data_IF_380342607969
#
_entry.id   IF_380342607969
#
_cell.length_a   1.000
_cell.length_b   1.000
_cell.length_c   1.000
_cell.angle_alpha   90.00
_cell.angle_beta   90.00
_cell.angle_gamma   90.00
#
_symmetry.space_group_name_H-M   'P 1'
#
loop_
_entity.id
_entity.type
_entity.pdbx_description
1 polymer ?
#
# COMPACT_ATOMS: atom_id res chain seq x y z
N UNK A 1 -16.10 -11.41 -51.31
CA UNK A 1 -15.36 -11.16 -49.88
C UNK A 1 -14.51 -9.89 -50.19
N UNK A 2 -14.54 -8.77 -50.27
CA UNK A 2 -13.24 -8.18 -49.68
C UNK A 2 -12.82 -7.55 -48.82
N UNK A 3 -11.81 -8.67 -48.42
CA UNK A 3 -10.77 -8.74 -47.33
C UNK A 3 -10.32 -7.33 -47.08
N UNK A 4 -11.11 -6.16 -46.73
CA UNK A 4 -10.34 -4.99 -46.45
C UNK A 4 -9.25 -5.15 -45.76
N UNK A 5 -8.16 -5.40 -45.93
CA UNK A 5 -6.99 -5.37 -44.97
C UNK A 5 -6.13 -4.17 -44.71
N UNK A 6 -6.76 -3.70 -43.38
CA UNK A 6 -6.16 -2.91 -42.91
C UNK A 6 -4.95 -3.16 -42.21
N UNK A 7 -4.05 -2.64 -42.44
CA UNK A 7 -2.46 -3.20 -41.99
C UNK A 7 -2.51 -2.90 -40.43
N UNK A 8 -2.67 -3.63 -39.16
CA UNK A 8 -2.80 -3.04 -38.09
C UNK A 8 -1.01 -3.55 -37.63
N UNK A 9 -0.89 -2.62 -37.27
CA UNK A 9 0.56 -2.50 -36.06
C UNK A 9 0.63 -3.80 -35.49
N UNK A 10 2.02 -4.18 -35.59
CA UNK A 10 2.68 -5.14 -34.47
C UNK A 10 2.32 -4.39 -33.28
N UNK A 11 1.85 -5.71 -32.19
CA UNK A 11 2.28 -5.33 -30.76
C UNK A 11 3.38 -4.31 -30.13
N UNK A 12 3.65 -3.65 -29.18
CA UNK A 12 4.98 -3.39 -28.47
C UNK A 12 5.49 -4.30 -27.40
N UNK A 13 6.49 -4.24 -27.87
CA UNK A 13 7.07 -5.14 -26.76
C UNK A 13 8.02 -4.58 -25.73
N UNK A 14 7.65 -4.21 -24.03
CA UNK A 14 8.26 -3.66 -23.06
C UNK A 14 9.13 -4.58 -21.96
N UNK A 15 9.64 -4.28 -21.95
CA UNK A 15 10.77 -5.55 -20.74
C UNK A 15 9.87 -5.15 -19.25
N UNK A 16 9.68 -6.12 -18.75
CA UNK A 16 8.85 -6.03 -17.52
C UNK A 16 8.98 -7.20 -17.24
N UNK A 17 9.22 -7.20 -15.53
CA UNK A 17 9.04 -7.59 -13.96
C UNK A 17 7.88 -7.93 -13.90
N UNK A 18 7.33 -9.02 -13.63
CA UNK A 18 6.18 -9.35 -12.82
C UNK A 18 6.45 -9.75 -11.31
N UNK A 19 5.79 -9.22 -10.33
CA UNK A 19 7.00 -9.39 -8.59
C UNK A 19 5.94 -9.75 -7.95
N UNK A 20 5.84 -9.95 -6.83
CA UNK A 20 5.41 -10.25 -5.68
C UNK A 20 5.81 -9.38 -5.07
N UNK A 21 5.39 -8.08 -4.13
CA UNK A 21 6.18 -7.98 -2.70
C UNK A 21 5.16 -8.21 -1.69
N UNK A 22 5.49 -8.63 -0.48
CA UNK A 22 4.39 -8.67 0.25
C UNK A 22 2.99 -9.68 0.04
N UNK A 23 1.96 -8.81 0.49
CA UNK A 23 0.50 -9.32 -0.02
C UNK A 23 0.25 -8.78 -1.46
N UNK A 24 1.24 -8.02 -1.74
CA UNK A 24 0.40 -7.87 -3.48
C UNK A 24 1.60 -7.73 -4.42
N UNK A 25 1.18 -7.41 -5.93
CA UNK A 25 1.40 -8.24 -7.08
C UNK A 25 1.69 -6.96 -7.98
N UNK A 26 2.29 -7.00 -8.73
CA UNK A 26 2.30 -5.76 -9.90
C UNK A 26 3.68 -5.78 -11.02
N UNK A 27 3.48 -5.18 -12.11
CA UNK A 27 4.69 -5.30 -13.26
C UNK A 27 5.33 -3.55 -12.41
N UNK A 28 7.08 -4.53 -13.08
CA UNK A 28 7.98 -3.65 -12.83
C UNK A 28 8.22 -3.16 -13.85
N UNK A 29 9.27 -1.89 -14.09
CA UNK A 29 9.50 -1.67 -15.01
C UNK A 29 10.79 -0.55 -14.79
N UNK A 30 11.69 -0.96 -15.67
CA UNK A 30 12.99 0.19 -15.55
C UNK A 30 12.19 0.96 -16.33
N UNK A 31 12.38 2.18 -16.05
CA UNK A 31 11.92 3.73 -16.33
C UNK A 31 12.36 3.93 -18.06
N UNK A 32 13.83 3.72 -18.12
CA UNK A 32 14.30 3.44 -19.43
C UNK A 32 14.27 2.25 -20.35
N UNK A 33 13.22 1.97 -19.97
CA UNK A 33 12.99 0.51 -20.96
C UNK A 33 11.24 0.36 -21.41
N UNK A 34 10.79 1.86 -21.26
CA UNK A 34 9.75 2.63 -21.08
C UNK A 34 9.76 3.31 -22.65
N UNK A 35 8.81 3.18 -23.75
CA UNK A 35 8.54 4.34 -24.85
C UNK A 35 8.92 5.81 -24.07
N UNK A 36 9.98 6.59 -25.26
CA UNK A 36 10.17 7.96 -24.64
C UNK A 36 8.81 8.73 -24.26
N UNK A 37 7.66 8.67 -24.84
CA UNK A 37 6.96 9.27 -24.38
C UNK A 37 5.87 9.13 -22.81
N UNK A 38 6.18 7.53 -22.21
CA UNK A 38 5.69 7.16 -21.17
C UNK A 38 7.27 7.51 -20.12
N UNK A 39 7.88 7.98 -20.24
CA UNK A 39 9.02 8.16 -19.21
C UNK A 39 8.92 9.35 -18.60
N UNK A 40 8.01 10.07 -19.76
CA UNK A 40 7.47 11.93 -18.71
C UNK A 40 6.03 11.20 -18.07
N UNK A 41 5.68 11.58 -16.67
CA UNK A 41 4.29 11.70 -16.52
C UNK A 41 3.43 12.50 -17.49
N UNK A 42 2.56 11.66 -17.48
CA UNK A 42 1.13 12.12 -18.30
C UNK A 42 0.36 10.95 -18.98
N UNK A 43 -0.31 11.64 -19.51
CA UNK A 43 -1.38 10.71 -20.18
C UNK A 43 -0.59 8.99 -21.14
N UNK A 44 -0.10 9.30 -22.08
CA UNK A 44 0.82 8.81 -22.66
C UNK A 44 1.49 7.18 -21.27
N UNK A 45 2.12 7.85 -20.19
CA UNK A 45 2.56 6.66 -19.08
C UNK A 45 1.07 6.56 -18.83
N UNK A 46 -0.05 7.17 -18.33
CA UNK A 46 -1.10 6.35 -17.87
C UNK A 46 -2.26 5.15 -18.98
N UNK A 47 -2.24 5.48 -20.21
CA UNK A 47 -2.44 5.23 -20.88
C UNK A 47 -2.15 4.10 -21.57
N UNK A 48 -0.32 3.65 -21.55
CA UNK A 48 0.29 2.96 -21.46
C UNK A 48 0.10 1.67 -20.52
N UNK A 49 0.10 2.49 -19.18
CA UNK A 49 0.05 1.25 -17.85
C UNK A 49 -1.38 0.90 -17.90
N UNK A 50 -2.80 1.52 -17.55
CA UNK A 50 -4.16 0.96 -18.06
C UNK A 50 -4.08 -0.22 -18.71
N UNK A 51 -3.31 -0.08 -20.30
CA UNK A 51 -3.22 -1.07 -21.20
C UNK A 51 -2.50 -2.67 -20.93
N UNK A 52 -1.54 -2.25 -19.72
CA UNK A 52 -0.97 -3.32 -19.09
C UNK A 52 -1.74 -4.09 -18.69
N UNK A 53 -1.95 -3.43 -17.40
CA UNK A 53 -2.89 -4.10 -16.52
C UNK A 53 -4.18 -4.53 -16.97
N UNK A 54 -4.77 -3.97 -17.74
CA UNK A 54 -6.14 -4.90 -18.84
C UNK A 54 -7.17 -3.69 -18.51
N UNK A 55 -6.89 -1.78 -18.13
CA UNK A 55 -7.87 -1.31 -17.38
C UNK A 55 -8.08 -0.08 -18.18
N UNK A 56 -9.31 0.56 -18.16
CA UNK A 56 -10.59 0.07 -17.27
C UNK A 56 -11.37 -1.40 -17.93
N UNK A 57 -11.69 -2.04 -16.95
CA UNK A 57 -12.33 -3.00 -17.45
C UNK A 57 -13.69 -3.66 -16.88
N UNK A 58 -14.75 -3.60 -17.81
CA UNK A 58 -16.53 -3.29 -16.83
C UNK A 58 -16.90 -4.97 -16.73
N UNK A 59 -15.72 -5.58 -16.88
CA UNK A 59 -15.90 -7.44 -16.48
C UNK A 59 -15.22 -7.72 -15.47
N UNK A 60 -14.51 -6.06 -14.73
CA UNK A 60 -14.05 -6.63 -13.95
C UNK A 60 -12.78 -7.72 -13.60
N UNK A 61 -12.68 -8.20 -14.31
CA UNK A 61 -11.65 -9.61 -14.57
C UNK A 61 -10.23 -8.91 -14.90
N UNK A 62 -9.90 -7.98 -15.33
CA UNK A 62 -8.39 -7.75 -15.89
C UNK A 62 -7.72 -8.97 -17.33
N UNK A 63 -8.87 -9.68 -18.05
CA UNK A 63 -8.50 -10.71 -18.44
C UNK A 63 -7.02 -10.40 -19.90
N UNK A 64 -7.58 -9.28 -20.48
CA UNK A 64 -7.00 -8.43 -21.84
C UNK A 64 -5.61 -7.75 -20.83
N UNK A 65 -4.94 -8.47 -19.66
CA UNK A 65 -3.71 -7.41 -19.05
C UNK A 65 -3.17 -8.45 -17.94
N UNK A 66 -2.40 -7.83 -16.73
CA UNK A 66 -1.62 -8.21 -15.97
C UNK A 66 -2.08 -8.67 -14.77
N UNK A 67 -3.62 -7.85 -14.85
CA UNK A 67 -3.79 -7.47 -13.51
C UNK A 67 -4.60 -8.61 -12.76
N UNK A 68 -5.25 -8.63 -11.67
CA UNK A 68 -6.31 -9.68 -10.97
C UNK A 68 -7.23 -9.13 -10.29
N UNK A 69 -7.98 -8.22 -11.19
CA UNK A 69 -9.01 -7.15 -10.60
C UNK A 69 -9.04 -7.16 -9.08
N UNK A 70 -8.06 -7.09 -8.61
CA UNK A 70 -8.35 -6.55 -6.80
C UNK A 70 -7.10 -5.24 -6.59
N UNK A 71 -7.18 -4.56 -5.65
CA UNK A 71 -6.49 -3.11 -5.07
C UNK A 71 -5.28 -3.95 -4.97
N UNK A 72 -4.98 -5.27 -4.60
CA UNK A 72 -3.72 -5.92 -4.34
C UNK A 72 -2.80 -6.01 -5.43
N UNK A 73 -3.51 -6.62 -6.58
CA UNK A 73 -2.77 -7.03 -7.90
C UNK A 73 -3.02 -6.12 -8.99
N UNK A 74 -3.54 -4.50 -8.76
CA UNK A 74 -3.93 -3.88 -10.12
C UNK A 74 -2.69 -2.83 -10.26
N UNK A 75 -1.14 -3.10 -10.18
CA UNK A 75 -0.38 -2.32 -9.46
C UNK A 75 0.75 -2.35 -10.78
N UNK A 76 1.52 -1.04 -11.03
CA UNK A 76 2.88 -1.15 -11.51
C UNK A 76 3.18 -0.28 -10.41
N UNK A 77 4.86 -0.57 -10.95
CA UNK A 77 6.20 -0.19 -10.16
C UNK A 77 6.86 0.57 -11.78
N UNK A 78 7.21 1.71 -11.52
CA UNK A 78 8.67 2.28 -12.22
C UNK A 78 9.70 2.40 -10.79
N UNK A 79 10.89 2.13 -11.56
CA UNK A 79 12.31 2.04 -10.98
C UNK A 79 13.23 3.08 -11.88
N UNK A 80 13.80 3.63 -11.01
CA UNK A 80 15.07 3.96 -12.06
C UNK A 80 16.20 4.84 -11.23
N UNK A 81 17.63 4.80 -11.85
CA UNK A 81 18.44 5.57 -11.12
C UNK A 81 17.72 6.88 -10.59
N UNK A 82 18.59 7.47 -9.75
CA UNK A 82 18.37 8.50 -8.84
C UNK A 82 19.63 9.88 -8.72
N UNK A 83 19.14 10.92 -9.06
CA UNK A 83 20.04 12.07 -8.55
C UNK A 83 19.95 12.50 -7.04
N UNK A 84 19.30 11.53 -6.04
CA UNK A 84 19.36 12.20 -4.60
C UNK A 84 20.32 11.71 -3.96
N UNK A 85 21.29 12.46 -3.34
CA UNK A 85 22.08 11.72 -2.32
C UNK A 85 21.77 10.78 -0.99
N UNK A 86 22.92 9.82 -1.36
CA UNK A 86 22.48 8.79 -0.06
C UNK A 86 21.26 7.43 -0.80
N UNK A 87 20.76 7.67 -2.01
CA UNK A 87 19.29 7.04 -2.39
C UNK A 87 20.34 6.15 -3.73
N UNK A 88 20.07 5.02 -4.23
CA UNK A 88 19.96 3.83 -4.81
C UNK A 88 19.36 3.91 -5.99
N UNK A 89 18.13 4.29 -6.15
CA UNK A 89 16.96 4.35 -6.97
C UNK A 89 15.68 5.31 -5.94
N UNK A 90 14.95 5.87 -7.85
CA UNK A 90 13.68 6.43 -7.38
C UNK A 90 12.62 5.32 -7.17
N UNK A 91 11.82 5.33 -6.83
CA UNK A 91 10.33 4.25 -6.94
C UNK A 91 9.58 4.99 -7.06
N UNK A 92 8.87 4.90 -8.19
CA UNK A 92 7.29 5.56 -8.23
C UNK A 92 6.43 4.60 -8.64
N UNK A 93 5.07 4.29 -7.87
CA UNK A 93 4.48 3.73 -7.77
C UNK A 93 3.02 4.30 -8.50
N UNK A 94 2.01 3.43 -8.99
CA UNK A 94 1.05 3.38 -9.85
C UNK A 94 -0.26 2.68 -9.05
N UNK A 95 -1.08 3.01 -8.85
CA UNK A 95 -2.29 2.01 -8.23
C UNK A 95 -3.49 2.37 -9.50
N UNK A 96 -3.70 1.38 -10.36
CA UNK A 96 -4.65 1.12 -11.17
C UNK A 96 -5.51 0.60 -11.06
N UNK A 97 -6.88 1.72 -11.37
CA UNK A 97 -8.24 1.06 -11.22
C UNK A 97 -8.11 0.28 -12.28
N UNK A 98 -9.19 -0.35 -11.64
CA UNK A 98 -10.10 -1.78 -12.45
C UNK A 98 -11.21 -0.98 -13.12
N UNK A 99 -11.62 -0.59 -13.21
CA UNK A 99 -13.54 -0.39 -14.05
C UNK A 99 -13.15 1.47 -14.68
N UNK A 100 -12.42 2.46 -13.94
CA UNK A 100 -12.22 3.26 -14.27
C UNK A 100 -10.98 3.86 -15.32
N UNK A 101 -10.88 4.54 -15.97
CA UNK A 101 -9.56 4.76 -17.25
C UNK A 101 -8.62 5.74 -16.47
N UNK A 102 -7.96 5.45 -15.23
CA UNK A 102 -7.31 6.29 -14.57
C UNK A 102 -5.90 5.46 -13.24
N UNK A 103 -4.81 6.09 -13.26
CA UNK A 103 -3.91 5.58 -12.74
C UNK A 103 -3.82 6.78 -11.34
N UNK A 104 -3.77 6.35 -10.00
CA UNK A 104 -3.76 7.13 -8.73
C UNK A 104 -1.97 6.92 -8.52
N UNK A 105 -1.82 8.26 -8.37
CA UNK A 105 -0.27 8.50 -8.45
C UNK A 105 -0.33 9.09 -6.90
N UNK A 106 -1.19 9.03 -6.10
CA UNK A 106 -1.18 9.52 -4.56
C UNK A 106 -0.89 9.34 -3.51
N UNK A 107 0.12 8.15 -3.53
CA UNK A 107 -0.01 7.06 -2.26
C UNK A 107 1.25 6.38 -2.87
N UNK A 108 1.92 5.20 -1.89
CA UNK A 108 2.68 4.43 -2.05
C UNK A 108 2.04 2.91 -1.70
N UNK A 109 2.60 2.04 -2.23
CA UNK A 109 2.26 0.32 -1.84
C UNK A 109 3.72 0.13 -1.02
N UNK A 110 3.36 0.22 0.19
CA UNK A 110 4.46 -0.75 1.16
C UNK A 110 4.40 -2.17 1.22
N UNK A 111 3.94 -2.74 0.50
CA UNK A 111 4.10 -4.35 0.21
C UNK A 111 4.52 -4.52 -1.34
N UNK A 112 4.56 -3.64 -2.09
CA UNK A 112 5.38 -3.65 -3.12
C UNK A 112 7.05 -3.09 -3.44
N UNK A 113 6.95 -2.31 -2.07
CA UNK A 113 8.61 -1.56 -1.58
C UNK A 113 9.05 -2.71 -1.14
N UNK A 114 8.90 -4.11 -0.88
CA UNK A 114 9.57 -5.03 -0.23
C UNK A 114 10.36 -5.71 -1.72
N UNK A 115 9.82 -5.39 -2.47
CA UNK A 115 9.99 -5.58 -4.07
C UNK A 115 11.06 -4.84 -5.04
N UNK A 116 11.20 -3.98 -4.42
CA UNK A 116 11.82 -2.47 -4.99
C UNK A 116 13.57 -2.73 -5.41
N UNK A 117 13.99 -3.18 -4.06
CA UNK A 117 15.12 -3.54 -3.68
C UNK A 117 15.53 -4.95 -4.49
N UNK A 118 15.27 -5.54 -4.51
CA UNK A 118 15.01 -6.48 -5.27
C UNK A 118 15.42 -6.59 -6.61
N UNK A 119 14.12 -5.74 -7.29
CA UNK A 119 14.22 -5.51 -8.74
C UNK A 119 15.64 -4.82 -8.97
N UNK A 120 16.13 -3.79 -7.95
CA UNK A 120 17.08 -2.53 -8.79
C UNK A 120 18.10 -3.50 -8.62
N UNK A 121 18.60 -4.56 -7.55
CA UNK A 121 19.90 -5.48 -7.95
C UNK A 121 19.32 -6.30 -9.17
N UNK A 122 18.60 -6.97 -9.53
CA UNK A 122 18.26 -7.99 -10.79
C UNK A 122 18.65 -6.92 -11.94
N UNK A 123 17.86 -5.84 -11.98
CA UNK A 123 17.88 -4.89 -12.79
C UNK A 123 19.44 -4.05 -13.24
N UNK A 124 20.36 -3.99 -12.16
CA UNK A 124 21.57 -3.66 -12.20
C UNK A 124 21.57 -2.17 -11.72
N UNK A 125 20.24 -1.32 -11.53
CA UNK A 125 19.96 -0.11 -10.91
C UNK A 125 21.15 0.22 -10.02
N UNK A 126 21.83 -0.91 -8.54
CA UNK A 126 22.07 -0.49 -7.25
C UNK A 126 23.66 -1.16 -8.20
N UNK A 127 24.58 -0.22 -7.43
CA UNK A 127 25.85 -0.34 -7.74
C UNK A 127 26.72 -1.90 -7.34
N UNK A 128 27.53 -2.72 -7.92
CA UNK A 128 27.79 -3.89 -7.57
C UNK A 128 28.79 -3.50 -6.53
N UNK A 129 29.56 -2.91 -6.27
CA UNK A 129 30.21 -2.63 -5.19
C UNK A 129 30.09 -2.80 -3.68
N UNK A 130 28.52 -2.53 -3.69
CA UNK A 130 28.19 -2.50 -2.90
C UNK A 130 26.97 -3.38 -2.47
N UNK A 131 26.40 -4.52 -3.27
CA UNK A 131 26.21 -6.24 -3.20
C UNK A 131 27.27 -7.07 -2.57
N UNK A 132 26.58 -7.57 -1.47
CA UNK A 132 27.33 -8.89 -0.85
C UNK A 132 27.15 -10.20 -1.39
N UNK A 133 28.15 -10.67 -2.12
CA UNK A 133 28.45 -11.90 -2.39
C UNK A 133 27.09 -12.87 -1.68
N UNK A 134 27.32 -12.77 -0.37
CA UNK A 134 26.25 -13.37 0.70
C UNK A 134 26.06 -12.51 2.32
N UNK A 135 24.70 -12.27 2.72
CA UNK A 135 24.17 -11.73 3.77
C UNK A 135 23.11 -10.73 3.23
N UNK A 136 23.09 -9.62 3.65
CA UNK A 136 22.46 -8.74 3.41
C UNK A 136 22.80 -7.49 2.78
N UNK A 137 22.12 -7.18 1.26
CA UNK A 137 22.59 -5.70 0.60
C UNK A 137 21.22 -4.72 1.34
N UNK A 138 21.89 -3.51 1.25
CA UNK A 138 20.56 -2.27 1.90
C UNK A 138 20.47 -1.56 0.57
N UNK A 139 19.69 -1.54 0.15
CA UNK A 139 19.28 -0.67 -0.79
C UNK A 139 18.21 0.89 -0.29
N UNK A 140 18.51 1.98 -0.60
CA UNK A 140 17.94 3.02 -0.48
C UNK A 140 17.10 3.79 -1.15
N UNK A 141 16.08 3.66 -1.13
CA UNK A 141 14.82 3.63 -2.07
C UNK A 141 14.41 5.11 -1.74
N UNK A 142 14.43 6.11 -2.91
CA UNK A 142 13.22 7.71 -2.64
C UNK A 142 12.25 6.77 -3.31
N UNK A 143 11.17 6.91 -2.41
CA UNK A 143 9.68 6.92 -2.97
C UNK A 143 9.41 7.91 -3.49
N UNK A 144 9.26 8.36 -5.03
CA UNK A 144 8.89 9.14 -5.19
C UNK A 144 7.30 10.32 -5.51
N UNK A 145 6.55 8.97 -5.05
CA UNK A 145 5.14 9.66 -5.04
C UNK A 145 4.73 10.43 -3.49
N UNK A 146 5.40 10.35 -2.59
CA UNK A 146 5.74 10.89 -1.26
C UNK A 146 6.81 11.11 -0.67
N UNK A 147 7.83 11.59 -1.52
CA UNK A 147 9.01 11.85 -1.37
C UNK A 147 10.08 11.51 0.55
N UNK A 148 9.50 10.32 0.06
CA UNK A 148 10.30 9.21 1.57
C UNK A 148 11.33 8.59 1.25
N UNK A 149 12.13 8.10 1.79
CA UNK A 149 13.17 7.03 2.14
C UNK A 149 12.25 5.80 2.96
N UNK A 150 12.90 4.63 2.19
CA UNK A 150 12.12 3.68 2.20
C UNK A 150 13.52 2.57 1.86
N UNK A 151 13.77 1.79 3.74
CA UNK A 151 15.43 1.22 3.04
C UNK A 151 15.18 -0.50 3.10
N UNK A 152 15.44 -1.30 2.04
CA UNK A 152 15.11 -2.61 2.04
C UNK A 152 16.38 -3.04 2.10
N UNK A 153 16.68 -4.05 3.25
CA UNK A 153 17.18 -5.40 3.68
C UNK A 153 17.07 -6.65 2.63
N UNK A 154 18.09 -6.37 2.00
CA UNK A 154 17.81 -8.08 0.45
C UNK A 154 18.75 -8.93 1.06
N UNK A 155 18.21 -10.12 1.05
CA UNK A 155 19.27 -11.14 1.02
C UNK A 155 19.60 -12.03 0.09
N UNK A 156 20.96 -11.96 0.28
CA UNK A 156 21.77 -12.15 -1.01
C UNK A 156 22.35 -13.72 -0.89
N UNK A 157 22.68 -14.45 -1.88
CA UNK A 157 23.29 -16.14 -1.89
C UNK A 157 23.58 -15.85 -2.95
N UNK A 158 25.22 -16.13 -2.95
CA UNK A 158 26.28 -15.99 -4.07
C UNK A 158 26.25 -15.26 -5.27
N UNK A 159 26.23 -13.97 -4.87
CA UNK A 159 26.01 -12.63 -5.74
C UNK A 159 24.45 -13.18 -6.34
N UNK A 160 23.20 -13.27 -5.69
CA UNK A 160 22.11 -13.36 -6.27
C UNK A 160 21.76 -12.56 -5.51
N UNK A 161 20.28 -12.44 -5.81
CA UNK A 161 18.45 -11.98 -4.54
C UNK A 161 18.42 -13.28 -4.16
N UNK A 162 18.21 -13.54 -2.82
CA UNK A 162 17.77 -14.85 -2.38
C UNK A 162 16.24 -14.69 -2.23
N UNK A 163 15.46 -15.49 -2.84
CA UNK A 163 14.10 -14.91 -3.01
C UNK A 163 13.31 -16.78 -1.82
N UNK A 164 14.01 -17.68 -1.76
CA UNK A 164 13.51 -18.77 -1.43
C UNK A 164 14.06 -18.67 0.09
N UNK A 165 13.47 -19.19 1.08
CA UNK A 165 13.65 -19.37 3.00
C UNK A 165 12.19 -19.52 3.37
N UNK A 166 12.53 -19.30 4.76
CA UNK A 166 11.34 -20.04 6.05
C UNK A 166 10.63 -18.93 6.36
N UNK A 167 10.41 -17.84 5.90
CA UNK A 167 9.72 -16.51 6.54
C UNK A 167 8.53 -16.96 5.73
N UNK A 168 7.58 -17.07 6.88
CA UNK A 168 6.36 -16.82 6.61
C UNK A 168 5.44 -15.71 6.77
N UNK A 169 4.60 -14.98 5.70
CA UNK A 169 3.86 -14.52 5.86
C UNK A 169 2.00 -14.45 5.52
N UNK A 170 1.64 -14.35 6.55
CA UNK A 170 0.14 -14.46 6.27
C UNK A 170 -0.29 -13.39 4.99
N UNK A 171 -1.22 -14.49 4.42
CA UNK A 171 -1.61 -13.76 2.93
C UNK A 171 -0.88 -14.10 1.59
N UNK A 172 0.07 -14.82 2.13
CA UNK A 172 0.52 -15.28 1.06
C UNK A 172 1.23 -16.89 1.72
N UNK A 173 0.93 -17.91 -0.03
CA UNK A 173 0.82 -19.45 0.50
C UNK A 173 1.87 -19.51 0.98
N UNK A 174 3.35 -19.34 0.52
CA UNK A 174 4.61 -20.00 0.38
C UNK A 174 5.73 -19.31 1.61
N UNK A 175 6.37 -20.10 2.03
CA UNK A 175 7.39 -19.52 2.87
C UNK A 175 8.27 -18.72 1.46
N UNK A 176 9.37 -17.98 1.79
CA UNK A 176 10.05 -16.58 0.97
C UNK A 176 11.56 -16.66 2.21
N UNK A 177 12.45 -15.93 1.61
CA UNK A 177 13.54 -15.19 2.51
C UNK A 177 12.61 -13.64 2.60
N UNK A 178 13.26 -13.61 4.00
CA UNK A 178 12.84 -12.40 4.31
C UNK A 178 13.29 -10.99 3.94
N UNK A 179 12.67 -10.19 3.71
CA UNK A 179 12.94 -8.94 3.17
C UNK A 179 12.57 -7.60 4.20
N UNK A 180 13.32 -7.16 5.33
CA UNK A 180 12.77 -6.16 5.89
C UNK A 180 12.89 -4.87 5.28
N UNK A 181 11.71 -4.16 5.60
CA UNK A 181 11.62 -3.22 5.21
C UNK A 181 11.29 -1.90 6.43
N UNK A 182 12.36 -0.58 6.10
CA UNK A 182 12.10 0.41 6.86
C UNK A 182 11.34 1.59 6.20
N UNK A 183 10.45 2.09 7.03
CA UNK A 183 10.30 3.56 6.48
C UNK A 183 10.17 5.07 7.50
N UNK A 184 11.93 5.15 6.86
CA UNK A 184 11.87 6.43 7.26
C UNK A 184 11.01 7.62 7.58
N UNK A 185 10.93 8.51 8.95
CA UNK A 185 10.51 9.29 9.03
C UNK A 185 8.51 9.39 7.97
N UNK A 186 8.32 8.06 8.44
CA UNK A 186 6.92 8.14 7.66
C UNK A 186 5.58 9.46 7.36
N UNK A 187 5.96 10.02 8.50
CA UNK A 187 4.96 11.53 8.58
C UNK A 187 5.37 12.57 8.17
N UNK A 188 6.80 12.52 7.58
CA UNK A 188 6.82 13.75 7.37
C UNK A 188 6.95 14.29 5.87
N UNK A 189 6.68 15.20 5.57
CA UNK A 189 5.94 15.42 3.85
C UNK A 189 6.84 16.72 3.34
N UNK A 190 7.48 16.23 2.13
CA UNK A 190 7.35 17.64 1.00
C UNK A 190 6.17 17.66 0.41
N UNK A 191 5.56 18.63 0.43
CA UNK A 191 4.37 19.04 -0.59
C UNK A 191 3.02 18.83 0.18
N UNK A 192 2.61 18.68 1.67
CA UNK A 192 1.58 18.78 1.77
C UNK A 192 1.57 20.42 2.57
N UNK A 193 0.76 21.55 1.86
CA UNK A 193 1.24 23.30 2.62
C UNK A 193 0.68 23.05 4.31
N UNK A 194 1.04 22.47 4.98
CA UNK A 194 1.23 22.73 6.30
C UNK A 194 2.87 22.25 6.91
N UNK A 195 2.60 23.80 8.03
CA UNK A 195 3.83 24.23 8.32
C UNK A 195 3.56 23.31 9.60
N UNK A 196 2.59 22.86 10.22
CA UNK A 196 2.07 22.17 11.25
C UNK A 196 2.50 20.87 11.28
N UNK A 197 3.05 20.01 12.55
CA UNK A 197 2.87 18.53 12.82
C UNK A 197 2.13 17.34 11.92
N UNK A 198 2.97 17.17 10.76
CA UNK A 198 2.03 16.12 9.59
C UNK A 198 1.61 14.62 10.32
N UNK A 199 1.87 14.46 11.44
CA UNK A 199 2.15 12.88 11.90
C UNK A 199 -0.01 12.82 12.13
N UNK A 200 0.07 14.20 12.67
CA UNK A 200 -1.07 14.12 12.69
C UNK A 200 -2.24 15.44 12.33
N UNK A 201 -3.08 15.27 11.14
CA UNK A 201 -3.11 16.46 10.08
C UNK A 201 -4.20 17.41 10.86
N UNK A 202 -5.04 16.85 11.94
CA UNK A 202 -6.13 17.53 12.28
C UNK A 202 -5.15 18.37 14.14
N UNK A 203 -4.20 17.92 14.19
CA UNK A 203 -3.33 18.07 15.43
C UNK A 203 -3.81 17.28 16.35
N UNK A 204 -5.25 16.36 16.11
CA UNK A 204 -6.01 15.64 17.37
C UNK A 204 -5.42 14.36 17.46
N UNK A 205 -4.78 13.82 18.21
CA UNK A 205 -4.61 11.73 18.49
C UNK A 205 -6.29 11.45 18.19
N UNK A 206 -7.18 12.00 19.35
CA UNK A 206 -8.73 11.81 18.43
C UNK A 206 -9.30 12.69 17.74
N UNK A 207 -10.12 12.57 16.85
CA UNK A 207 -10.96 13.41 16.40
C UNK A 207 -12.91 12.96 16.78
N UNK A 208 -13.53 14.29 17.07
CA UNK A 208 -14.80 13.75 16.55
C UNK A 208 -14.97 14.28 14.92
N UNK A 209 -15.52 12.76 14.43
CA UNK A 209 -15.51 12.97 12.45
C UNK A 209 -17.42 13.13 12.56
N UNK A 210 -17.89 13.90 11.93
CA UNK A 210 -19.05 14.15 11.79
C UNK A 210 -19.40 13.98 10.24
N UNK A 211 -20.20 13.45 10.73
CA UNK A 211 -21.00 12.39 9.26
C UNK A 211 -22.32 12.48 9.07
N UNK A 212 -23.34 12.16 7.80
CA UNK A 212 -24.99 12.19 8.01
C UNK A 212 -25.22 11.20 8.78
N UNK A 213 -26.44 11.38 9.59
CA UNK A 213 -26.94 10.41 10.65
C UNK A 213 -27.50 9.03 9.43
N UNK A 214 -27.59 8.96 8.27
CA UNK A 214 -28.05 8.16 7.68
C UNK A 214 -26.46 7.08 7.09
N UNK A 215 -24.94 7.46 7.32
CA UNK A 215 -23.89 6.75 7.73
C UNK A 215 -23.65 5.90 8.61
N UNK A 216 -23.76 6.79 10.07
CA UNK A 216 -23.60 6.25 11.20
C UNK A 216 -24.40 6.75 12.05
N UNK A 217 -24.92 6.13 12.78
CA UNK A 217 -26.27 6.96 14.07
C UNK A 217 -25.67 7.55 14.88
N UNK A 218 -26.44 8.69 15.05
CA UNK A 218 -26.03 9.71 15.84
C UNK A 218 -25.27 10.84 15.05
N UNK A 219 -24.32 10.78 14.03
CA UNK A 219 -24.04 11.64 12.63
C UNK A 219 -22.50 11.94 13.08
N UNK A 220 -22.02 11.30 14.21
CA UNK A 220 -20.30 11.03 14.31
C UNK A 220 -19.47 9.91 15.11
N UNK A 221 -18.68 10.18 14.95
CA UNK A 221 -17.29 8.86 15.14
C UNK A 221 -16.57 9.11 16.12
N UNK A 222 -16.05 8.55 16.96
CA UNK A 222 -14.43 9.19 17.20
C UNK A 222 -13.28 8.08 16.19
N UNK A 223 -12.26 9.35 15.41
CA UNK A 223 -11.73 8.93 14.62
C UNK A 223 -10.15 9.50 15.39
N UNK A 224 -9.07 7.98 14.97
CA UNK A 224 -7.49 8.50 14.87
C UNK A 224 -7.40 8.93 13.21
N UNK A 225 -6.76 10.18 12.80
CA UNK A 225 -6.56 10.51 11.43
C UNK A 225 -4.67 10.67 11.59
N UNK A 226 -3.97 9.97 10.79
CA UNK A 226 -2.65 9.62 10.87
C UNK A 226 -2.14 9.99 9.63
N UNK A 227 -1.21 10.49 9.07
CA UNK A 227 -0.26 10.46 8.18
C UNK A 227 1.07 9.98 8.31
N UNK A 228 0.77 8.12 8.43
CA UNK A 228 2.16 7.72 8.79
C UNK A 228 2.03 6.43 7.40
N UNK A 229 3.08 6.86 6.19
CA UNK A 229 3.13 5.64 5.30
C UNK A 229 2.01 5.95 4.24
N UNK A 230 0.58 6.12 4.69
CA UNK A 230 -0.57 6.29 3.89
C UNK A 230 -1.14 7.32 4.68
N UNK A 231 -1.61 8.14 4.16
CA UNK A 231 -3.14 9.03 5.24
C UNK A 231 -4.08 7.28 5.63
N UNK A 232 -4.56 7.37 7.29
CA UNK A 232 -5.19 6.40 7.39
C UNK A 232 -6.03 7.05 8.67
N UNK A 233 -7.81 6.56 8.18
CA UNK A 233 -8.66 6.83 9.22
C UNK A 233 -8.70 5.65 10.02
N UNK A 234 -8.52 5.79 11.73
CA UNK A 234 -8.72 4.50 12.10
C UNK A 234 -9.92 4.72 13.21
N UNK A 235 -11.22 4.09 13.35
CA UNK A 235 -12.15 4.33 13.83
C UNK A 235 -12.60 2.79 14.42
N UNK A 236 -13.12 2.75 15.64
CA UNK A 236 -13.89 1.51 16.38
C UNK A 236 -14.69 0.88 15.95
N UNK A 237 -14.43 -0.62 15.50
CA UNK A 237 -15.27 -1.78 14.88
C UNK A 237 -16.45 -1.37 16.02
N UNK A 238 -16.59 -1.23 17.05
CA UNK A 238 -18.22 -1.26 17.09
C UNK A 238 -19.13 -0.36 17.12
N UNK A 239 -18.18 1.29 16.78
CA UNK A 239 -19.13 2.37 16.50
C UNK A 239 -19.84 2.62 15.02
N UNK A 240 -19.25 0.69 14.30
CA UNK A 240 -19.87 0.87 12.37
C UNK A 240 -20.75 -0.58 13.07
N UNK A 241 -20.74 -1.10 14.24
CA UNK A 241 -21.67 -2.69 14.17
C UNK A 241 -20.58 -3.84 13.72
N UNK A 242 -19.30 -3.47 13.85
CA UNK A 242 -18.39 -4.35 13.56
C UNK A 242 -17.96 -5.01 14.87
N UNK A 243 -17.26 -6.44 14.85
CA UNK A 243 -16.67 -6.54 15.41
C UNK A 243 -15.03 -6.67 15.80
N UNK A 244 -14.30 -6.41 14.17
CA UNK A 244 -12.88 -7.00 13.97
C UNK A 244 -12.29 -8.09 13.37
N UNK A 245 -13.40 -8.99 13.24
CA UNK A 245 -12.99 -10.13 13.19
C UNK A 245 -13.46 -10.35 11.51
N UNK A 246 -14.16 -9.73 10.48
CA UNK A 246 -15.08 -10.22 10.09
C UNK A 246 -13.76 -10.26 8.40
N UNK A 247 -14.50 -11.31 7.59
CA UNK A 247 -13.24 -11.69 6.58
C UNK A 247 -14.22 -10.77 5.37
N UNK A 248 -13.32 -10.81 4.15
CA UNK A 248 -13.99 -10.19 3.46
C UNK A 248 -15.24 -10.20 2.21
N UNK A 249 -15.82 -11.17 2.46
CA UNK A 249 -17.33 -11.36 1.84
C UNK A 249 -18.47 -10.98 2.93
N UNK A 250 -18.50 -10.90 4.17
CA UNK A 250 -18.97 -10.23 4.96
C UNK A 250 -18.87 -8.87 4.62
N UNK A 251 -18.09 -7.91 4.21
CA UNK A 251 -18.12 -6.43 3.99
C UNK A 251 -18.51 -6.16 2.75
N UNK A 252 -17.66 -7.12 1.62
CA UNK A 252 -17.37 -6.89 0.31
C UNK A 252 -18.60 -7.24 -0.60
N UNK A 253 -19.52 -8.07 -0.12
CA UNK A 253 -21.09 -8.46 -0.37
C UNK A 253 -22.21 -7.42 0.41
N UNK A 254 -21.86 -6.82 0.93
CA UNK A 254 -22.65 -6.32 1.70
C UNK A 254 -22.67 -3.95 0.80
N UNK A 255 -23.64 -3.55 -0.29
CA UNK A 255 -23.34 -2.67 -0.39
C UNK A 255 -23.46 -1.23 0.25
N UNK A 256 -24.51 -2.07 1.68
CA UNK A 256 -24.59 -0.26 2.50
C UNK A 256 -23.02 -0.57 3.35
N UNK A 257 -22.61 -1.46 3.82
CA UNK A 257 -21.26 -1.22 4.05
C UNK A 257 -20.25 -0.27 3.49
N UNK A 258 -20.36 -1.27 2.40
CA UNK A 258 -19.12 -0.55 1.32
C UNK A 258 -19.30 1.27 1.17
N UNK A 259 -20.90 1.77 1.42
CA UNK A 259 -21.35 3.04 1.21
C UNK A 259 -20.56 3.77 2.38
N UNK A 260 -20.92 2.93 3.39
CA UNK A 260 -20.80 3.67 4.78
C UNK A 260 -19.54 3.78 4.97
N UNK A 261 -18.01 3.05 4.40
CA UNK A 261 -16.89 3.11 4.59
C UNK A 261 -16.75 4.26 3.73
N UNK A 262 -17.04 4.27 2.38
CA UNK A 262 -17.02 5.24 1.43
C UNK A 262 -17.24 6.54 1.74
N UNK A 263 -18.14 6.91 2.95
CA UNK A 263 -18.46 7.88 3.03
C UNK A 263 -17.99 8.74 4.25
N UNK A 264 -17.58 7.56 5.28
CA UNK A 264 -16.49 7.86 6.57
C UNK A 264 -14.99 8.04 5.74
N UNK A 265 -14.91 7.59 4.61
CA UNK A 265 -13.40 8.21 3.75
C UNK A 265 -13.26 9.37 3.43
N UNK A 266 -14.96 9.71 2.77
CA UNK A 266 -14.76 11.17 2.14
C UNK A 266 -14.45 11.84 3.02
N UNK A 267 -15.82 12.17 4.00
CA UNK A 267 -15.52 13.13 5.06
C UNK A 267 -14.24 13.16 6.09
N UNK A 268 -13.64 12.05 6.01
CA UNK A 268 -12.68 12.49 7.19
C UNK A 268 -11.54 12.60 6.03
N UNK A 269 -11.43 12.79 4.83
CA UNK A 269 -10.39 13.23 3.52
C UNK A 269 -10.46 14.66 3.62
N UNK A 270 -11.89 15.12 3.67
CA UNK A 270 -12.02 16.66 3.98
C UNK A 270 -11.60 17.10 5.45
N UNK A 271 -11.85 16.13 6.58
CA UNK A 271 -11.26 16.98 7.70
C UNK A 271 -10.00 16.74 8.15
N UNK A 272 -8.65 15.43 7.14
CA UNK A 272 -7.81 15.31 6.93
C UNK A 272 -7.02 16.76 6.08
N UNK A 273 -7.86 17.35 5.64
CA UNK A 273 -7.12 18.59 4.31
C UNK A 273 -6.65 17.92 3.32
N UNK A 274 -7.15 16.78 2.85
CA UNK A 274 -7.08 15.94 1.96
C UNK A 274 -7.42 15.97 0.24
N UNK A 275 -8.61 16.99 0.55
CA UNK A 275 -9.60 17.50 -0.39
C UNK A 275 -10.00 18.47 0.23
N UNK A 276 -10.84 19.15 -0.44
CA UNK A 276 -11.90 20.13 -0.01
C UNK A 276 -13.02 20.10 0.20
N UNK A 277 -13.53 18.97 -0.93
CA UNK A 277 -15.31 18.84 -0.76
C UNK A 277 -15.53 17.45 -0.96
N UNK A 278 -16.34 16.74 -0.26
CA UNK A 278 -16.39 15.21 -0.77
C UNK A 278 -16.48 14.75 -1.54
N UNK A 279 -17.07 15.58 -3.09
CA UNK A 279 -16.55 15.17 -4.40
C UNK A 279 -15.84 15.04 -5.02
N UNK A 280 -14.54 15.07 -4.63
CA UNK A 280 -13.44 15.27 -4.87
C UNK A 280 -12.67 13.58 -4.25
N UNK A 281 -13.54 13.02 -3.46
CA UNK A 281 -13.10 11.97 -3.06
C UNK A 281 -12.92 10.86 -4.23
N UNK A 282 -13.65 10.77 -4.83
CA UNK A 282 -14.00 10.09 -6.58
C UNK A 282 -12.44 9.73 -6.97
N UNK A 283 -11.98 10.85 -7.09
CA UNK A 283 -10.92 11.14 -8.00
C UNK A 283 -9.72 11.08 -7.05
N UNK A 284 -9.95 10.46 -5.56
CA UNK A 284 -8.78 10.06 -4.90
C UNK A 284 -9.02 8.84 -3.85
N UNK A 285 -9.13 7.99 -4.94
CA UNK A 285 -9.62 6.13 -4.37
C UNK A 285 -8.82 5.98 -3.03
N UNK A 286 -7.24 5.99 -3.69
CA UNK A 286 -6.41 5.44 -3.11
C UNK A 286 -5.61 5.96 -1.41
N UNK A 287 -6.41 7.30 -1.47
CA UNK A 287 -6.39 7.76 -0.18
C UNK A 287 -7.33 9.04 0.59
N UNK A 288 -7.58 8.93 2.16
CA UNK A 288 -7.24 8.28 2.88
C UNK A 288 -7.43 6.95 2.74
N UNK A 289 -6.67 5.70 3.56
CA UNK A 289 -7.76 4.79 4.11
C UNK A 289 -8.23 4.73 4.88
N UNK A 290 -9.26 3.47 5.33
CA UNK A 290 -10.18 3.41 6.77
C UNK A 290 -10.29 2.14 6.94
N UNK A 291 -9.48 2.54 8.49
CA UNK A 291 -9.71 1.04 8.65
C UNK A 291 -10.45 0.74 10.35
N UNK A 292 -10.87 -0.10 10.78
CA UNK A 292 -11.56 -0.46 11.95
C UNK A 292 -10.64 -0.98 13.00
N UNK A 293 -11.01 -0.76 14.38
CA UNK A 293 -10.00 -1.40 15.15
C UNK A 293 -10.91 -1.95 16.04
N UNK A 294 -10.46 -3.16 16.98
CA UNK A 294 -11.08 -3.71 18.23
C UNK A 294 -9.79 -4.04 18.66
N UNK A 295 -10.38 -4.77 20.21
CA UNK A 295 -9.73 -5.54 21.56
C UNK A 295 -9.29 -6.88 20.35
N UNK A 296 -8.41 -7.81 20.70
CA UNK A 296 -8.09 -9.11 20.60
C UNK A 296 -9.00 -9.54 21.02
N UNK A 297 -9.30 -10.73 19.84
CA UNK A 297 -10.49 -11.53 20.07
C UNK A 297 -10.04 -13.18 19.06
N UNK A 298 -10.49 -13.47 19.49
CA UNK A 298 -10.64 -15.46 18.52
C UNK A 298 -11.00 -15.20 17.63
N UNK A 299 -10.46 -15.53 16.24
CA UNK A 299 -11.76 -15.48 15.46
C UNK A 299 -10.43 -16.56 14.12
N UNK A 300 -11.08 -17.26 13.17
CA UNK A 300 -11.06 -17.65 11.88
C UNK A 300 -10.38 -16.84 10.92
N UNK A 301 -8.92 -16.93 10.63
CA UNK A 301 -8.37 -16.62 9.39
C UNK A 301 -9.11 -16.79 7.78
N UNK A 302 -8.65 -16.06 6.82
CA UNK A 302 -9.50 -16.14 5.51
C UNK A 302 -8.25 -18.04 4.91
N UNK A 303 -7.69 -18.32 5.52
CA UNK A 303 -6.65 -19.61 5.17
C UNK A 303 -7.34 -21.00 6.27
N UNK A 304 -8.52 -20.69 6.64
CA UNK A 304 -9.07 -21.82 8.20
C UNK A 304 -8.00 -21.41 9.35
N UNK A 305 -6.90 -20.83 9.53
CA UNK A 305 -5.71 -20.84 10.49
C UNK A 305 -6.53 -19.88 11.74
N UNK A 306 -7.08 -20.73 13.11
CA UNK A 306 -7.19 -20.10 14.37
C UNK A 306 -6.05 -18.93 14.68
N UNK A 307 -6.53 -17.88 14.99
CA UNK A 307 -5.80 -16.61 15.55
C UNK A 307 -6.44 -16.62 17.06
N UNK A 308 -5.86 -16.71 18.24
CA UNK A 308 -5.96 -16.56 19.28
C UNK A 308 -5.47 -15.30 19.76
N UNK A 309 -6.85 -14.82 20.47
CA UNK A 309 -6.21 -13.44 21.02
C UNK A 309 -5.46 -12.51 21.67
N UNK A 310 -4.48 -14.14 22.67
CA UNK A 310 -3.07 -13.77 23.02
C UNK A 310 -2.28 -13.93 22.00
N UNK A 311 -2.35 -13.78 20.88
CA UNK A 311 -1.32 -14.20 19.62
C UNK A 311 -1.39 -12.80 19.39
N UNK A 312 -2.61 -12.00 19.40
CA UNK A 312 -2.56 -10.24 18.89
C UNK A 312 -2.88 -9.28 19.86
N UNK A 313 -1.97 -8.18 19.58
CA UNK A 313 -2.17 -7.30 20.50
C UNK A 313 -3.96 -6.30 20.55
N UNK A 314 -3.98 -6.62 19.07
CA UNK A 314 -5.54 -6.12 18.52
C UNK A 314 -5.91 -6.61 16.98
N UNK A 315 -7.28 -6.49 17.12
CA UNK A 315 -7.65 -6.47 15.45
C UNK A 315 -7.81 -5.16 14.47
N UNK A 316 -7.17 -5.16 13.59
CA UNK A 316 -7.98 -4.39 12.20
C UNK A 316 -8.22 -4.65 10.93
N UNK A 317 -9.03 -4.61 10.77
CA UNK A 317 -9.91 -4.67 9.06
C UNK A 317 -9.33 -3.34 8.34
N UNK A 318 -9.12 -3.16 7.16
CA UNK A 318 -8.50 -1.98 6.25
C UNK A 318 -9.54 -2.16 4.77
N UNK A 319 -9.71 -1.01 4.64
CA UNK A 319 -10.15 -0.99 2.96
C UNK A 319 -9.70 -0.27 2.04
N UNK A 320 -9.43 -0.95 1.07
CA UNK A 320 -8.38 -0.22 -0.41
C UNK A 320 -9.59 -0.15 -1.66
N UNK A 321 -9.35 1.25 -1.82
CA UNK A 321 -9.95 0.96 -3.58
C UNK A 321 -12.14 0.32 -3.20
N UNK A 322 -12.54 1.30 -1.87
CA UNK A 322 -14.05 0.67 -1.67
C UNK A 322 -13.77 -0.39 -1.09
N UNK A 323 -12.94 -1.65 -0.93
CA UNK A 323 -13.16 -2.83 -0.50
C UNK A 323 -12.67 -3.72 0.65
N UNK A 324 -12.82 -3.97 1.73
CA UNK A 324 -12.14 -4.51 2.58
C UNK A 324 -10.78 -5.40 1.78
N UNK A 325 -9.57 -5.23 2.71
CA UNK A 325 -8.31 -6.19 2.15
C UNK A 325 -8.47 -7.55 2.51
N UNK A 326 -7.54 -8.07 1.65
CA UNK A 326 -7.80 -9.87 2.14
C UNK A 326 -6.63 -10.16 3.22
N UNK A 327 -5.73 -9.02 3.27
CA UNK A 327 -5.20 -9.34 4.46
C UNK A 327 -4.48 -8.25 4.90
N UNK A 328 -3.01 -7.54 5.13
CA UNK A 328 -3.16 -5.89 4.91
C UNK A 328 -2.18 -4.76 3.90
N UNK A 329 -2.48 -3.80 3.98
CA UNK A 329 -1.54 -3.33 3.23
C UNK A 329 -0.41 -2.88 3.72
N UNK A 330 0.65 -2.64 2.94
CA UNK A 330 2.29 -2.54 4.23
C UNK A 330 1.88 -1.14 4.84
N UNK A 331 1.72 0.06 3.72
CA UNK A 331 1.85 2.09 3.94
C UNK A 331 0.56 1.41 5.20
N UNK A 332 -0.95 0.64 5.17
CA UNK A 332 -1.92 0.66 6.16
C UNK A 332 -1.14 -0.02 7.57
N UNK A 333 -0.42 -0.69 7.28
CA UNK A 333 0.95 -1.26 8.51
C UNK A 333 1.82 -0.43 9.17
N UNK A 334 2.27 0.58 8.02
CA UNK A 334 3.36 1.58 9.04
C UNK A 334 2.21 2.71 9.81
N UNK A 335 1.34 2.34 9.36
CA UNK A 335 0.12 3.77 9.52
C UNK A 335 -0.48 3.09 11.41
N UNK A 336 -0.72 1.71 11.72
CA UNK A 336 -1.28 1.01 12.38
C UNK A 336 0.08 1.39 13.67
N UNK A 337 1.34 0.87 12.79
CA UNK A 337 2.45 0.59 14.03
C UNK A 337 2.37 2.08 14.49
N UNK A 338 3.02 3.65 13.55
CA UNK A 338 3.11 5.04 14.02
C UNK A 338 1.79 4.49 15.29
N UNK A 339 0.85 4.88 14.84
CA UNK A 339 -0.65 4.84 15.81
C UNK A 339 -0.57 4.15 17.20
N UNK A 340 0.21 2.95 16.93
CA UNK A 340 0.08 1.96 18.29
C UNK A 340 1.31 2.44 19.13
N UNK A 341 2.44 3.10 18.31
CA UNK A 341 3.54 3.97 18.94
C UNK A 341 3.36 5.21 20.12
N UNK A 342 2.07 5.71 19.51
CA UNK A 342 1.74 7.14 19.90
C UNK A 342 0.59 6.70 21.25
N UNK A 343 0.97 7.10 22.75
CA UNK A 343 -0.01 6.90 23.76
C UNK A 343 -1.60 7.51 23.59
N UNK A 344 -2.90 7.03 23.03
CA UNK A 344 -3.98 7.82 23.43
C UNK A 344 -4.60 7.63 22.08
N UNK A 345 -3.94 7.37 21.17
CA UNK A 345 -4.72 6.73 19.55
C UNK A 345 -5.80 5.83 19.76
N UNK A 346 -7.15 5.73 18.84
CA UNK A 346 -7.86 4.80 18.84
C UNK A 346 -6.72 3.22 18.70
N UNK A 347 -5.98 3.27 17.93
CA UNK A 347 -4.82 1.84 17.65
C UNK A 347 -4.62 1.70 19.09
N UNK A 348 -3.81 2.17 19.93
CA UNK A 348 -2.81 2.01 20.90
C UNK A 348 -3.84 1.86 22.02
N UNK A 349 -4.62 2.50 22.25
CA UNK A 349 -6.46 1.95 23.34
C UNK A 349 -6.81 0.68 22.97
N UNK A 350 -7.16 0.35 21.56
CA UNK A 350 -7.45 -1.07 21.19
C UNK A 350 -6.15 -2.19 21.69
N UNK A 351 -5.29 -1.63 21.57
CA UNK A 351 -3.69 -2.27 22.12
C UNK A 351 -3.49 -2.48 23.26
N UNK A 352 -4.48 -1.95 24.40
CA UNK A 352 -4.51 -1.87 25.87
C UNK A 352 -3.30 -0.54 26.48
N UNK A 353 -3.02 -0.21 25.50
CA UNK A 353 -2.75 1.69 25.64
C UNK A 353 -1.16 0.95 26.38
N UNK A 354 -0.28 2.51 26.61
CA UNK A 354 0.73 2.65 27.30
C UNK A 354 1.98 2.93 25.64
N UNK A 355 2.70 2.93 25.65
CA UNK A 355 4.52 3.18 25.38
C UNK A 355 4.33 1.42 24.63
N UNK A 356 4.86 1.44 23.31
CA UNK A 356 5.06 0.49 22.72
C UNK A 356 5.72 0.93 21.21
N UNK A 357 6.76 -0.26 21.34
CA UNK A 357 7.78 0.40 19.85
C UNK A 357 7.68 -0.75 19.21
N UNK A 358 6.23 -1.59 18.84
CA UNK A 358 5.89 -2.46 18.03
C UNK A 358 4.17 -3.10 18.54
N UNK A 359 3.78 -3.73 17.53
CA UNK A 359 2.77 -4.17 18.04
C UNK A 359 2.18 -5.37 16.72
N UNK A 360 1.90 -6.30 17.43
CA UNK A 360 1.47 -7.71 16.67
C UNK A 360 -0.07 -7.49 16.22
N UNK A 361 -1.00 -7.33 14.94
CA UNK A 361 -2.27 -7.12 15.04
C UNK A 361 -2.64 -8.04 13.99
N UNK A 362 -4.13 -8.62 14.06
CA UNK A 362 -4.54 -9.57 13.42
C UNK A 362 -5.51 -9.16 12.38
N UNK A 363 -5.47 -9.55 11.22
CA UNK A 363 -5.94 -9.26 9.96
C UNK A 363 -6.84 -10.55 9.31
N UNK A 364 -7.51 -10.57 8.12
CA UNK A 364 -7.85 -11.29 7.63
C UNK A 364 -7.43 -12.72 7.35
N UNK A 365 -6.24 -12.87 6.87
CA UNK A 365 -5.48 -13.67 6.47
C UNK A 365 -4.53 -14.29 7.75
N UNK A 366 -4.52 -13.50 8.62
CA UNK A 366 -3.52 -13.92 9.97
C UNK A 366 -3.12 -12.80 10.85
N UNK A 367 -2.22 -12.81 11.03
CA UNK A 367 -1.11 -11.79 11.68
C UNK A 367 -0.12 -10.94 11.21
N UNK A 368 0.37 -9.79 11.83
CA UNK A 368 1.34 -9.04 11.25
C UNK A 368 2.09 -8.18 12.26
N UNK A 369 3.36 -8.17 12.56
CA UNK A 369 4.07 -7.50 13.30
C UNK A 369 4.38 -6.38 12.34
N UNK A 370 4.31 -5.01 13.55
CA UNK A 370 4.94 -3.96 12.73
C UNK A 370 5.19 -2.84 14.01
N UNK A 371 6.62 -1.99 13.79
CA UNK A 371 7.72 -1.95 14.75
C UNK A 371 7.32 -0.62 14.49
N UNK A 372 7.45 0.51 15.28
CA UNK A 372 7.54 1.84 15.30
C UNK A 372 8.46 2.64 16.28
N UNK A 373 9.23 3.44 15.77
CA UNK A 373 9.70 4.81 16.54
C UNK A 373 9.35 6.16 16.53
N UNK A 374 8.34 6.45 17.74
CA UNK A 374 7.69 7.30 18.07
C UNK A 374 8.22 7.99 19.30
N UNK A 375 8.03 9.61 19.05
CA UNK A 375 8.94 10.51 20.40
C UNK A 375 8.01 11.43 20.25
N UNK A 376 7.67 11.77 21.83
CA UNK A 376 7.27 13.34 21.55
C UNK A 376 8.14 14.77 22.31
N UNK A 377 8.25 15.85 21.02
CA UNK A 377 8.96 16.64 21.51
C UNK A 377 8.07 18.19 21.33
N UNK A 378 7.77 18.15 22.63
CA UNK A 378 7.04 20.01 22.72
C UNK A 378 5.88 19.81 22.68
N UNK A 379 5.17 19.05 22.89
CA UNK A 379 3.48 18.50 22.94
C UNK A 379 3.97 17.70 21.45
N UNK A 380 4.61 17.66 20.30
CA UNK A 380 4.12 17.14 19.32
C UNK A 380 4.95 15.61 19.24
N UNK A 381 3.98 14.85 18.43
CA UNK A 381 4.41 13.30 18.34
C UNK A 381 5.22 13.45 16.79
N UNK A 382 6.58 12.72 16.82
CA UNK A 382 6.77 12.32 15.27
C UNK A 382 7.33 10.78 15.77
N UNK A 383 7.44 9.98 14.37
CA UNK A 383 7.82 8.95 13.97
C UNK A 383 8.64 8.95 13.16
N UNK A 384 10.21 8.74 13.53
CA UNK A 384 11.64 8.75 12.98
C UNK A 384 11.47 7.74 12.02
N UNK A 385 10.77 6.13 12.69
CA UNK A 385 10.93 4.81 11.79
C UNK A 385 10.02 3.88 12.04
N UNK A 386 9.44 3.51 11.03
CA UNK A 386 8.41 2.09 10.83
C UNK A 386 9.06 1.32 10.15
N UNK A 387 9.23 0.09 11.03
CA UNK A 387 9.58 -1.42 9.98
C UNK A 387 8.64 -2.16 10.06
N UNK A 388 8.87 -3.40 8.99
CA UNK A 388 8.17 -4.66 9.11
C UNK A 388 8.43 -5.69 8.31
N UNK A 389 8.66 -6.69 8.46
CA UNK A 389 8.92 -8.14 7.65
C UNK A 389 8.16 -8.45 6.57
N UNK A 390 8.79 -8.43 5.40
CA UNK A 390 7.85 -9.06 4.31
C UNK A 390 8.63 -9.90 3.41
N UNK A 391 8.44 -10.84 2.48
CA UNK A 391 8.99 -11.20 1.30
C UNK A 391 8.65 -10.86 0.33
N UNK A 392 9.64 -10.67 -0.84
CA UNK A 392 9.22 -10.75 -2.94
C UNK A 392 9.81 -11.54 -3.65
N UNK A 393 9.35 -11.70 -4.47
CA UNK A 393 9.54 -13.13 -5.27
C UNK A 393 9.45 -12.14 -6.76
N UNK A 394 10.04 -12.35 -7.72
CA UNK A 394 10.23 -12.33 -8.97
C UNK A 394 9.29 -13.68 -9.99
N UNK A 395 8.07 -13.81 -10.07
CA UNK A 395 6.84 -14.48 -10.59
C UNK A 395 6.74 -14.63 -12.07
N UNK A 396 7.49 -13.79 -12.71
CA UNK A 396 8.19 -13.69 -14.80
C UNK A 396 9.02 -12.43 -15.13
N UNK A 397 9.67 -12.74 -16.01
CA UNK A 397 10.76 -11.49 -16.77
C UNK A 397 10.43 -12.41 -17.96
N UNK A 398 10.59 -10.90 -18.80
CA UNK A 398 10.14 -10.99 -20.15
C UNK A 398 9.91 -9.64 -20.34
N UNK A 399 8.92 -9.60 -21.51
CA UNK A 399 8.09 -8.39 -22.42
C UNK A 399 6.89 -8.64 -22.41
N UNK A 400 6.18 -7.32 -21.65
CA UNK A 400 4.66 -7.16 -21.60
C UNK A 400 4.46 -7.08 -23.04
N UNK A 401 3.39 -7.45 -23.75
CA UNK A 401 2.78 -6.65 -25.22
C UNK A 401 1.73 -5.78 -24.67
N UNK A 402 1.42 -4.84 -25.71
CA UNK A 402 0.10 -4.42 -25.81
C UNK A 402 -0.13 -3.54 -27.75
N UNK A 403 -0.84 -3.37 -27.68
CA UNK A 403 -1.47 -2.83 -28.72
C UNK A 403 -0.36 -1.41 -29.61
N UNK A 404 -0.43 -1.64 -30.36
CA UNK A 404 0.83 -0.31 -30.50
C UNK A 404 -0.93 0.55 -31.55
N UNK A 405 -0.64 2.00 -30.81
CA UNK A 405 -1.60 2.99 -31.48
C UNK A 405 -1.53 2.85 -33.03
N UNK A 406 -2.95 2.61 -33.66
CA UNK A 406 -2.56 3.31 -34.80
C UNK A 406 -3.00 4.75 -34.44
N UNK A 407 -2.24 5.97 -34.39
CA UNK A 407 -2.65 7.00 -34.22
C UNK A 407 -4.36 7.55 -34.26
#
# INVERSE_FOLDING_TARGET
MIINSRAYLPQLKIPATYMRGGTSKGVFFNLLDLPEAAQVAGSARDALLLRVIGSPDPYGKQTDGMGGATSSTSKTVIVSATDKADHDVDYLFGQVSIDKPFVDWSGNCGNLSAAVGSFAITSGLVDVSRIPENGIAIVRIWQANIGKTIIAHVPMTNGLVQETGDFELDGVTFPAAEVLVEFMHPADGEGTCSTTNNLFPTGNLIDDLVVPESVVAGGQLKATMINAGIPTIFINAEDVGYTGSELQEAINNDIKALAMFEAIRAYGAVKMGLITDISEAEQRQHTPKVAFVAKPADYISSSDKRIAASDIDLSVRALSMGKLHHAMMGTAAVAIGAAAAVPGTLVNLAAGGGNRDSVNFGHPSGTLRVGAQASEVDGQWTVTKASMSRSARILMEGWVRIPADNG
#
